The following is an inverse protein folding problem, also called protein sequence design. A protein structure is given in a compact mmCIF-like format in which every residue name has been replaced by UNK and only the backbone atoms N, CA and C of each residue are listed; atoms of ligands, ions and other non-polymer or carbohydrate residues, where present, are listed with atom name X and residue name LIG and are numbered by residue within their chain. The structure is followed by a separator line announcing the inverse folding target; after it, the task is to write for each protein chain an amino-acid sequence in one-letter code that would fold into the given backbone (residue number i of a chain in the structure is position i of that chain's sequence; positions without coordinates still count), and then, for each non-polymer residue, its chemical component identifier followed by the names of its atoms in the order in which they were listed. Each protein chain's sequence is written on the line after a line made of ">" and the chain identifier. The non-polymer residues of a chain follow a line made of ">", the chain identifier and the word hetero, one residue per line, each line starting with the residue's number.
data_IF_929550007982
#
_entry.id   IF_929550007982
#
_cell.length_a   1.000
_cell.length_b   1.000
_cell.length_c   1.000
_cell.angle_alpha   90.00
_cell.angle_beta   90.00
_cell.angle_gamma   90.00
#
_symmetry.space_group_name_H-M   'P 1'
#
loop_
_entity.id
_entity.type
_entity.pdbx_description
1 polymer ?
#
# COMPACT_ATOMS: atom_id res chain seq x y z
N UNK A 1 -11.73 -2.13 -1.18
CA UNK A 1 -10.74 -2.77 -2.38
C UNK A 1 -11.83 -2.63 -3.69
N UNK A 2 -11.71 -2.03 -5.11
CA UNK A 2 -12.38 -1.84 -5.95
C UNK A 2 -12.65 -2.80 -6.76
N UNK A 3 -11.77 -3.87 -6.55
CA UNK A 3 -11.99 -5.13 -7.37
C UNK A 3 -12.46 -6.23 -6.16
N UNK A 4 -14.34 -6.82 -6.57
CA UNK A 4 -14.16 -8.20 -6.27
C UNK A 4 -13.18 -9.31 -6.39
N UNK A 5 -12.44 -9.81 -5.07
CA UNK A 5 -12.13 -10.86 -5.43
C UNK A 5 -10.69 -11.04 -5.84
N UNK A 6 -9.66 -9.56 -5.77
CA UNK A 6 -8.29 -9.62 -6.68
C UNK A 6 -7.49 -8.15 -5.24
N UNK A 7 -6.94 -8.68 -4.80
CA UNK A 7 -6.45 -7.20 -4.30
C UNK A 7 -5.00 -7.34 -4.93
N UNK A 8 -5.12 -5.56 -5.64
CA UNK A 8 -3.73 -5.58 -6.41
C UNK A 8 -3.00 -5.39 -4.98
N UNK A 9 -1.52 -5.73 -5.92
CA UNK A 9 -0.56 -6.16 -4.94
C UNK A 9 0.21 -4.29 -5.12
N UNK A 10 0.28 -3.49 -4.28
CA UNK A 10 0.84 -2.01 -4.58
C UNK A 10 2.09 -2.42 -4.92
N UNK A 11 2.70 -1.86 -6.02
CA UNK A 11 4.35 -2.24 -6.76
C UNK A 11 5.20 -1.81 -5.37
N UNK A 12 6.19 -2.24 -5.35
CA UNK A 12 7.20 -1.53 -4.18
C UNK A 12 7.78 -0.13 -5.06
N UNK A 13 8.21 0.67 -4.47
CA UNK A 13 9.41 1.69 -4.86
C UNK A 13 10.41 0.66 -5.80
N UNK A 14 10.70 1.50 -7.17
CA UNK A 14 11.55 1.48 -7.96
C UNK A 14 12.69 1.97 -7.96
N UNK A 15 14.23 1.77 -7.38
CA UNK A 15 15.08 2.28 -7.53
C UNK A 15 16.15 1.62 -9.03
N UNK A 16 15.77 2.70 -9.82
CA UNK A 16 16.73 2.90 -10.92
C UNK A 16 18.14 2.62 -10.57
N UNK A 17 19.15 1.93 -11.46
CA UNK A 17 20.55 1.64 -11.26
C UNK A 17 20.92 3.39 -12.45
N UNK A 18 21.98 4.14 -11.30
CA UNK A 18 22.59 5.24 -11.78
C UNK A 18 22.43 5.05 -13.51
N UNK A 19 23.10 4.28 -14.28
CA UNK A 19 23.44 4.16 -15.54
C UNK A 19 21.88 3.78 -16.30
N UNK A 20 21.31 3.80 -15.44
CA UNK A 20 19.52 3.93 -16.03
C UNK A 20 19.45 5.23 -15.66
N UNK A 21 19.08 5.77 -14.61
CA UNK A 21 18.48 6.56 -14.02
C UNK A 21 18.97 7.93 -14.89
N UNK A 22 20.39 8.15 -15.25
CA UNK A 22 20.86 9.28 -16.27
C UNK A 22 20.42 9.16 -17.49
N UNK A 23 19.49 8.40 -17.66
CA UNK A 23 19.40 8.57 -19.72
C UNK A 23 17.45 8.49 -19.19
N UNK A 24 17.05 8.96 -18.24
CA UNK A 24 15.18 9.06 -17.93
C UNK A 24 15.00 10.65 -17.75
N UNK A 25 13.85 10.54 -18.22
CA UNK A 25 13.35 11.91 -18.22
C UNK A 25 13.65 12.34 -17.11
N UNK A 26 13.33 13.82 -16.54
CA UNK A 26 13.67 14.05 -15.47
C UNK A 26 12.22 13.47 -14.17
N UNK A 27 11.11 13.47 -14.95
CA UNK A 27 9.87 13.41 -14.24
C UNK A 27 9.98 12.40 -13.78
N UNK A 28 10.98 10.89 -14.58
CA UNK A 28 10.63 9.78 -14.09
C UNK A 28 12.24 9.60 -13.44
N UNK A 29 13.05 10.31 -12.71
CA UNK A 29 14.12 9.95 -12.11
C UNK A 29 13.79 9.59 -10.89
N UNK A 30 12.55 10.59 -10.39
CA UNK A 30 12.28 10.14 -9.08
C UNK A 30 10.87 9.63 -9.22
N UNK A 31 11.15 8.01 -9.03
CA UNK A 31 9.40 7.08 -9.29
C UNK A 31 8.83 7.40 -8.23
N UNK A 32 8.89 8.00 -6.87
CA UNK A 32 8.62 7.99 -5.81
C UNK A 32 6.71 8.27 -5.80
N UNK A 33 6.43 9.32 -6.93
CA UNK A 33 5.14 9.26 -7.69
C UNK A 33 4.66 8.41 -8.32
N UNK A 34 5.18 7.25 -8.73
CA UNK A 34 4.73 6.43 -9.45
C UNK A 34 4.31 5.14 -9.43
N UNK A 35 5.23 4.97 -7.89
CA UNK A 35 5.19 3.56 -7.65
C UNK A 35 4.69 3.59 -6.36
N UNK A 36 4.75 2.00 -5.55
CA UNK A 36 4.79 2.35 -4.22
C UNK A 36 3.13 2.23 -3.89
N UNK A 37 2.56 2.05 -2.37
CA UNK A 37 1.71 1.95 -1.94
C UNK A 37 0.97 3.19 -1.85
N UNK A 38 2.00 4.51 -1.82
CA UNK A 38 1.61 5.67 -1.28
C UNK A 38 1.23 6.44 -2.59
N UNK A 39 1.78 6.22 -3.69
CA UNK A 39 0.99 6.63 -5.08
C UNK A 39 -0.26 5.66 -5.75
N UNK A 40 -0.48 4.27 -5.13
CA UNK A 40 -1.93 3.72 -4.89
C UNK A 40 -2.94 4.41 -4.60
N UNK A 41 -2.82 4.88 -2.80
CA UNK A 41 -3.57 5.58 -2.02
C UNK A 41 -3.88 7.18 -2.92
N UNK A 42 -2.85 7.52 -2.74
CA UNK A 42 -3.12 8.80 -3.50
C UNK A 42 -4.22 8.89 -5.08
N UNK A 43 -4.31 7.75 -6.05
CA UNK A 43 -4.72 7.83 -7.16
C UNK A 43 -6.30 7.32 -6.41
N UNK A 44 -6.46 6.38 -5.17
CA UNK A 44 -7.72 6.49 -4.47
C UNK A 44 -7.86 7.55 -4.35
N UNK A 45 -7.42 8.38 -3.49
CA UNK A 45 -8.31 9.96 -3.26
C UNK A 45 -8.48 10.69 -4.01
N UNK A 46 -7.74 10.66 -5.13
CA UNK A 46 -8.85 11.50 -6.78
C UNK A 46 -9.52 10.47 -7.04
N UNK A 47 -10.21 9.29 -6.64
CA UNK A 47 -11.62 8.83 -7.00
C UNK A 47 -12.54 9.43 -6.34
N UNK A 48 -12.11 9.92 -5.16
CA UNK A 48 -13.21 9.79 -3.81
C UNK A 48 -13.39 11.46 -4.54
N UNK A 49 -12.00 11.99 -4.81
CA UNK A 49 -12.67 13.61 -5.32
C UNK A 49 -13.90 13.81 -6.38
N UNK A 50 -13.97 12.68 -7.17
CA UNK A 50 -14.94 12.89 -8.37
C UNK A 50 -16.42 13.01 -7.79
N UNK A 51 -16.38 12.49 -6.35
CA UNK A 51 -17.73 11.99 -5.57
C UNK A 51 -18.36 11.36 -6.31
N UNK A 52 -19.76 10.88 -5.30
CA UNK A 52 -20.79 9.86 -5.75
C UNK A 52 -21.41 10.25 -6.91
N UNK A 53 -21.52 11.62 -7.37
CA UNK A 53 -22.05 11.24 -9.35
C UNK A 53 -21.76 10.67 -10.02
N UNK A 54 -20.79 9.61 -9.78
CA UNK A 54 -19.68 9.14 -11.11
C UNK A 54 -20.38 7.73 -10.74
N UNK A 55 -20.55 6.39 -10.94
CA UNK A 55 -20.62 5.36 -11.15
C UNK A 55 -19.61 4.37 -11.87
N UNK A 56 -18.92 3.79 -10.78
CA UNK A 56 -17.36 3.06 -11.06
C UNK A 56 -17.81 1.92 -12.03
N UNK A 57 -17.49 1.29 -13.37
CA UNK A 57 -17.39 0.48 -13.94
C UNK A 57 -15.46 -0.20 -14.19
N UNK A 58 -15.40 -1.16 -12.65
CA UNK A 58 -14.32 -1.95 -13.08
C UNK A 58 -14.11 -3.12 -14.09
N UNK A 59 -12.68 -2.85 -14.60
CA UNK A 59 -12.36 -3.35 -15.26
C UNK A 59 -12.32 -4.96 -15.05
N UNK A 60 -12.38 -5.29 -14.16
CA UNK A 60 -12.38 -7.09 -14.17
C UNK A 60 -13.57 -7.32 -13.25
N UNK A 61 -14.63 -8.50 -13.30
CA UNK A 61 -15.40 -9.23 -12.71
C UNK A 61 -16.90 -8.21 -12.51
N UNK A 62 -17.00 -7.03 -13.87
CA UNK A 62 -17.86 -6.27 -13.67
C UNK A 62 -19.74 -6.95 -13.84
N UNK A 63 -19.41 -7.82 -14.62
CA UNK A 63 -20.31 -8.77 -14.16
C UNK A 63 -19.35 -10.64 -13.64
N UNK A 64 -20.09 -11.32 -12.74
CA UNK A 64 -19.68 -12.66 -12.03
C UNK A 64 -20.87 -13.12 -11.32
N UNK A 65 -20.53 -14.61 -11.19
CA UNK A 65 -21.86 -15.22 -10.99
C UNK A 65 -22.82 -14.95 -10.97
N UNK A 66 -23.27 -14.63 -12.62
CA UNK A 66 -24.74 -14.52 -12.88
C UNK A 66 -25.03 -12.72 -12.33
N UNK A 67 -24.34 -12.14 -11.50
CA UNK A 67 -24.57 -10.87 -11.06
C UNK A 67 -23.91 -9.53 -11.79
N UNK A 68 -24.33 -8.31 -12.22
CA UNK A 68 -23.20 -7.53 -11.95
C UNK A 68 -22.73 -6.78 -10.37
N UNK A 69 -21.55 -6.51 -10.26
CA UNK A 69 -20.64 -5.90 -9.12
C UNK A 69 -21.05 -4.41 -9.80
N UNK A 70 -21.85 -3.87 -9.17
CA UNK A 70 -21.99 -2.50 -9.05
C UNK A 70 -21.12 -1.55 -7.70
N UNK A 71 -20.05 -0.92 -8.41
CA UNK A 71 -19.02 0.09 -7.10
C UNK A 71 -19.32 1.37 -7.38
N UNK A 72 -19.37 2.23 -6.78
CA UNK A 72 -19.56 3.71 -6.50
C UNK A 72 -18.12 3.92 -5.74
N UNK A 73 -18.10 5.61 -6.08
CA UNK A 73 -16.75 6.56 -5.64
C UNK A 73 -16.68 5.82 -4.35
N UNK A 74 -17.36 5.14 -2.97
CA UNK A 74 -17.12 4.60 -1.76
C UNK A 74 -16.53 3.79 -1.32
N UNK A 75 -16.08 2.90 -2.46
CA UNK A 75 -15.25 1.74 -2.54
C UNK A 75 -13.82 2.42 -2.32
N UNK A 76 -13.52 3.15 -3.41
CA UNK A 76 -12.42 3.92 -2.74
C UNK A 76 -11.70 4.08 -1.60
N UNK A 77 -12.76 4.64 -0.32
CA UNK A 77 -12.51 4.60 0.60
C UNK A 77 -12.69 3.03 1.58
N UNK A 78 -13.14 2.10 1.29
CA UNK A 78 -12.73 0.65 2.06
C UNK A 78 -11.55 0.41 1.40
N UNK A 79 -11.20 0.98 0.32
CA UNK A 79 -9.46 0.53 -0.03
C UNK A 79 -8.74 1.14 1.02
N UNK A 80 -8.86 2.08 0.99
CA UNK A 80 -8.11 2.96 2.05
C UNK A 80 -7.86 2.88 3.31
N UNK A 81 -9.60 2.30 4.44
CA UNK A 81 -9.77 1.62 5.24
C UNK A 81 -8.60 0.44 5.60
N UNK A 82 -9.27 -0.33 4.51
CA UNK A 82 -8.64 -1.52 4.28
C UNK A 82 -6.84 -1.36 4.44
N UNK A 83 -6.46 -0.66 3.91
CA UNK A 83 -4.75 -0.44 3.84
C UNK A 83 -4.28 -0.07 5.15
N UNK A 84 -4.71 1.15 5.78
CA UNK A 84 -4.97 1.55 7.30
C UNK A 84 -4.77 0.65 8.73
N UNK A 85 -5.68 -0.47 8.12
CA UNK A 85 -6.05 -1.49 8.86
C UNK A 85 -4.66 -2.37 9.12
N UNK A 86 -4.68 -2.53 7.68
CA UNK A 86 -2.61 -3.28 8.02
C UNK A 86 -1.71 -2.56 8.59
N UNK A 87 -1.67 -1.59 7.85
CA UNK A 87 -0.99 -0.64 8.65
C UNK A 87 -0.61 -0.72 10.26
N UNK A 88 -1.80 -0.20 11.11
CA UNK A 88 -2.01 -0.67 12.28
C UNK A 88 -1.69 -2.19 12.86
N UNK A 89 -1.94 -2.64 11.82
CA UNK A 89 -1.25 -4.60 12.35
C UNK A 89 0.02 -4.51 12.19
N UNK A 90 0.73 -3.94 11.92
CA UNK A 90 2.63 -3.67 11.41
C UNK A 90 2.84 -3.22 12.53
N UNK A 91 2.39 -1.99 12.75
CA UNK A 91 3.33 -1.55 13.59
C UNK A 91 2.33 -2.05 15.21
N UNK A 92 1.78 -2.51 15.12
CA UNK A 92 1.60 -3.20 16.53
C UNK A 92 2.31 -3.95 17.20
N UNK A 93 3.09 -5.05 15.65
CA UNK A 93 4.15 -5.81 15.87
C UNK A 93 5.14 -5.71 16.10
N UNK A 94 5.81 -4.41 15.10
CA UNK A 94 6.65 -3.40 15.78
C UNK A 94 7.07 -2.70 17.35
N UNK A 95 5.54 -2.77 17.85
CA UNK A 95 5.45 -1.99 19.34
C UNK A 95 6.39 -2.41 20.19
N UNK A 96 7.92 -2.02 20.65
CA UNK A 96 8.67 -2.56 21.34
C UNK A 96 9.41 -3.62 21.26
N UNK A 97 9.60 -3.52 19.92
CA UNK A 97 10.69 -4.77 19.18
C UNK A 97 11.34 -4.13 18.07
N UNK A 98 12.75 -4.51 17.98
CA UNK A 98 13.29 -4.29 16.40
C UNK A 98 12.83 -5.69 16.01
N UNK A 99 12.70 -5.79 14.58
CA UNK A 99 12.45 -6.68 13.76
C UNK A 99 12.98 -6.64 12.11
N UNK A 100 13.21 -7.70 11.91
CA UNK A 100 13.37 -7.86 10.27
C UNK A 100 12.58 -8.06 9.28
N UNK A 101 12.74 -7.49 7.92
CA UNK A 101 11.58 -7.90 7.13
C UNK A 101 10.97 -9.13 7.08
N UNK A 102 11.68 -10.80 7.51
CA UNK A 102 11.05 -11.91 7.24
C UNK A 102 10.46 -12.03 8.63
N UNK A 103 10.73 -11.81 9.54
CA UNK A 103 10.09 -11.93 11.20
C UNK A 103 8.59 -10.81 10.72
N UNK A 104 8.81 -9.67 10.65
CA UNK A 104 7.44 -8.83 10.18
C UNK A 104 6.94 -9.61 9.40
N UNK A 105 7.21 -10.18 7.90
CA UNK A 105 6.19 -10.61 6.88
C UNK A 105 5.89 -12.36 7.48
N UNK A 106 6.62 -12.98 8.52
CA UNK A 106 5.99 -14.30 8.65
C UNK A 106 4.98 -13.74 10.22
N UNK A 107 5.18 -12.61 11.03
CA UNK A 107 4.22 -12.41 11.46
C UNK A 107 3.00 -11.60 10.76
N UNK A 108 3.02 -11.37 10.14
CA UNK A 108 1.84 -10.69 9.33
C UNK A 108 1.05 -12.05 8.42
N UNK A 109 1.16 -12.43 7.95
CA UNK A 109 0.72 -13.65 7.74
C UNK A 109 0.46 -14.87 7.81
N UNK A 110 -0.74 -15.76 8.08
CA UNK A 110 -0.79 -16.88 8.01
C UNK A 110 0.34 -18.08 7.82
N UNK A 111 0.96 -18.73 8.11
CA UNK A 111 1.89 -20.32 7.69
C UNK A 111 1.10 -20.78 6.49
N UNK A 112 0.21 -21.12 6.26
CA UNK A 112 -0.80 -21.06 4.97
C UNK A 112 -0.59 -20.18 3.77
N UNK A 113 -0.71 -19.27 4.16
CA UNK A 113 -0.39 -17.93 2.93
C UNK A 113 1.46 -18.25 2.51
N UNK A 114 1.98 -18.74 3.10
CA UNK A 114 3.37 -18.29 2.82
C UNK A 114 4.25 -19.44 2.16
N UNK A 115 3.34 -20.34 1.59
CA UNK A 115 3.73 -21.91 0.68
C UNK A 115 4.01 -21.29 -1.05
N UNK A 116 5.16 -21.92 -1.33
CA UNK A 116 5.68 -21.61 -2.74
C UNK A 116 5.67 -19.67 -2.91
N UNK A 117 4.92 -19.86 -4.21
CA UNK A 117 4.68 -18.18 -4.71
C UNK A 117 3.72 -17.21 -4.46
N UNK A 118 3.26 -17.48 -3.44
CA UNK A 118 2.43 -16.97 -2.33
C UNK A 118 3.58 -16.02 -1.55
N UNK A 119 4.60 -16.68 -0.82
CA UNK A 119 5.36 -15.82 -0.33
C UNK A 119 5.95 -14.69 -0.80
N UNK A 120 6.26 -14.78 -2.58
CA UNK A 120 7.13 -13.57 -2.92
C UNK A 120 5.85 -12.57 -2.74
N UNK A 121 4.51 -12.81 -3.24
CA UNK A 121 3.51 -11.77 -3.58
C UNK A 121 3.42 -11.37 -2.13
N UNK A 122 3.64 -11.80 -1.34
CA UNK A 122 3.19 -11.51 -0.04
C UNK A 122 3.97 -10.56 0.76
N UNK A 123 5.49 -10.34 0.55
CA UNK A 123 6.52 -10.37 0.63
C UNK A 123 6.75 -8.77 -0.19
N UNK A 124 5.96 -8.45 -1.01
CA UNK A 124 6.32 -7.54 -2.26
C UNK A 124 5.29 -6.70 -1.25
N UNK A 125 3.90 -7.17 -1.11
CA UNK A 125 2.87 -6.37 -0.58
C UNK A 125 3.46 -5.60 0.75
N UNK A 126 4.04 -6.36 1.70
CA UNK A 126 4.82 -5.98 3.17
C UNK A 126 5.96 -4.72 2.73
N UNK A 127 6.71 -4.82 1.48
CA UNK A 127 8.17 -3.99 1.45
C UNK A 127 6.79 -2.74 1.04
N UNK A 128 5.97 -2.79 0.38
CA UNK A 128 5.12 -1.59 0.01
C UNK A 128 4.53 -0.81 1.03
N UNK A 129 3.80 -1.89 2.25
CA UNK A 129 3.78 -1.09 3.30
C UNK A 129 4.54 -0.57 3.95
N UNK A 130 6.01 -0.84 4.10
CA UNK A 130 7.22 -0.65 4.66
C UNK A 130 7.76 0.33 4.48
N UNK A 131 7.90 0.32 3.02
CA UNK A 131 7.81 2.14 2.32
C UNK A 131 7.14 2.88 2.63
N UNK A 132 5.94 2.85 2.76
CA UNK A 132 4.72 4.02 3.39
C UNK A 132 4.81 4.64 4.58
N UNK A 133 5.58 3.67 5.33
CA UNK A 133 5.31 3.89 6.96
C UNK A 133 6.99 4.33 7.08
N UNK A 134 7.93 4.13 6.41
CA UNK A 134 9.00 4.90 6.51
C UNK A 134 8.52 6.41 5.66
N UNK A 135 8.20 6.53 4.75
CA UNK A 135 7.60 8.02 4.04
C UNK A 135 7.32 8.90 5.17
N UNK A 136 6.08 8.10 5.69
CA UNK A 136 5.77 9.08 7.05
C UNK A 136 6.24 9.26 8.28
N UNK A 137 7.76 8.47 7.90
CA UNK A 137 8.36 9.04 9.14
C UNK A 137 7.84 8.09 10.71
N UNK A 138 6.88 6.48 10.53
CA UNK A 138 6.92 6.57 11.34
C UNK A 138 7.40 5.34 11.70
N UNK A 139 8.34 4.61 10.92
CA UNK A 139 9.57 3.79 11.23
C UNK A 139 11.25 4.07 10.53
N UNK A 140 11.90 3.38 10.82
CA UNK A 140 13.17 3.65 10.52
C UNK A 140 13.74 2.36 10.30
N UNK A 141 14.34 2.34 8.82
CA UNK A 141 14.77 0.83 8.38
C UNK A 141 16.43 1.12 8.66
N UNK A 142 17.45 0.87 9.25
CA UNK A 142 18.86 0.69 9.36
C UNK A 142 19.27 0.07 8.28
N UNK A 143 20.97 0.55 8.37
CA UNK A 143 21.46 -0.17 7.36
C UNK A 143 21.32 -1.49 7.36
N UNK A 144 21.69 -2.15 8.21
CA UNK A 144 21.36 -3.51 8.65
C UNK A 144 20.02 -4.11 8.32
N UNK A 145 19.11 -3.56 8.41
CA UNK A 145 17.88 -3.79 7.58
C UNK A 145 16.77 -4.33 9.05
N UNK A 146 17.31 -3.61 9.81
CA UNK A 146 16.57 -3.55 11.30
C UNK A 146 15.49 -2.75 11.06
N UNK A 147 14.46 -3.12 11.57
CA UNK A 147 13.17 -2.16 11.72
C UNK A 147 12.56 -1.61 12.86
N UNK A 148 12.87 -0.36 12.97
CA UNK A 148 12.59 0.64 14.17
C UNK A 148 11.24 1.14 14.20
N UNK A 149 10.02 1.04 15.43
CA UNK A 149 9.20 2.14 15.19
C UNK A 149 9.97 3.53 15.58
N UNK A 150 9.14 4.74 14.93
CA UNK A 150 9.78 6.17 15.22
C UNK A 150 8.43 7.03 15.83
N UNK A 151 8.60 7.71 17.27
CA UNK A 151 7.66 8.30 17.27
C UNK A 151 6.68 7.20 18.24
N UNK A 152 5.13 8.12 18.30
CA UNK A 152 4.44 7.28 18.17
C UNK A 152 3.59 5.94 17.46
N UNK A 153 4.54 6.36 16.05
CA UNK A 153 3.65 5.22 14.79
C UNK A 153 2.13 5.81 14.42
N UNK A 154 1.48 6.88 14.35
CA UNK A 154 0.45 7.40 14.01
C UNK A 154 0.22 8.27 12.98
N UNK A 155 1.66 8.56 12.50
CA UNK A 155 1.98 9.57 10.85
C UNK A 155 0.80 8.95 9.83
N UNK A 156 0.95 8.33 9.35
CA UNK A 156 0.25 7.48 8.80
C UNK A 156 -0.93 7.53 8.72
N UNK A 157 -2.11 7.41 9.71
CA UNK A 157 -3.52 7.91 9.79
C UNK A 157 -3.49 9.25 9.28
N UNK A 158 -3.19 10.19 9.50
CA UNK A 158 -2.98 11.86 9.51
C UNK A 158 -3.18 12.15 7.43
N UNK A 159 -2.03 10.96 7.00
CA UNK A 159 -1.92 11.08 5.59
C UNK A 159 -3.18 10.12 4.72
N UNK A 160 -3.55 9.20 5.55
CA UNK A 160 -5.03 8.48 5.04
C UNK A 160 -5.97 9.47 5.48
N UNK A 161 -6.27 9.96 6.38
CA UNK A 161 -7.10 11.09 6.71
C UNK A 161 -7.33 11.91 5.67
N UNK A 162 -6.22 12.75 5.17
CA UNK A 162 -6.28 13.54 4.33
C UNK A 162 -7.08 13.01 2.83
N UNK A 163 -6.52 11.99 2.14
CA UNK A 163 -7.24 11.07 1.62
C UNK A 163 -8.75 10.85 1.69
N UNK A 164 -9.04 10.70 2.65
CA UNK A 164 -10.73 9.94 2.49
C UNK A 164 -11.76 11.48 2.86
N UNK A 165 -11.16 12.58 3.76
CA UNK A 165 -11.69 14.10 3.69
C UNK A 165 -10.96 14.82 2.78
N UNK A 166 -10.76 14.93 1.15
CA UNK A 166 -10.18 16.03 0.47
C UNK A 166 -10.98 17.29 0.65
N UNK A 167 -10.38 17.94 1.09
CA UNK A 167 -10.66 19.47 1.34
C UNK A 167 -10.77 20.31 -0.28
#
# INVERSE_FOLDING_TARGET
>A
HILPEITPHPTSKMVFRDAISKNLPEFLKDPSGLYGLGAYLNSLGRVIELGDSYTVLPAHRLYNKSHFNWHGVERAGDILKHHEKRLDQMLKKLQGKTSTLEETTKGIFERSKLLGSNLYAAMSEIVAHLELLEDTEDILIDESGQISMQGDGTNYKNYISTLLDPK
#
